data_IF_450809104866
#
_entry.id   IF_450809104866
#
_cell.length_a   1.000
_cell.length_b   1.000
_cell.length_c   1.000
_cell.angle_alpha   90.00
_cell.angle_beta   90.00
_cell.angle_gamma   90.00
#
_symmetry.space_group_name_H-M   'P 1'
#
loop_
_entity.id
_entity.type
_entity.pdbx_description
1 polymer ?
#
# COMPACT_ATOMS: atom_id res chain seq x y z
N UNK A 1 -10.16 1.06 0.95
CA UNK A 1 -10.73 1.59 2.18
C UNK A 1 -11.40 2.24 2.44
N UNK A 2 -11.77 3.38 2.02
CA UNK A 2 -12.52 4.51 1.90
C UNK A 2 -14.14 4.09 2.10
N UNK A 3 -14.93 4.45 3.71
CA UNK A 3 -16.12 3.84 3.93
C UNK A 3 -16.18 2.60 4.83
N UNK A 4 -14.86 2.38 5.00
CA UNK A 4 -14.98 1.45 5.42
C UNK A 4 -14.63 0.99 7.22
N UNK A 5 -15.11 0.13 8.32
CA UNK A 5 -14.94 0.57 9.73
C UNK A 5 -13.65 0.66 9.88
N UNK A 6 -13.06 1.06 10.85
CA UNK A 6 -11.57 0.83 10.87
C UNK A 6 -10.98 -0.82 11.67
N UNK A 7 -11.96 -1.10 12.54
CA UNK A 7 -11.67 -2.95 12.84
C UNK A 7 -11.61 -3.94 11.66
N UNK A 8 -12.68 -3.24 10.47
CA UNK A 8 -12.94 -4.45 9.56
C UNK A 8 -11.32 -3.69 8.40
N UNK A 9 -10.99 -2.70 8.47
CA UNK A 9 -9.29 -2.34 7.72
C UNK A 9 -8.29 -3.62 8.20
N UNK A 10 -8.56 -3.23 10.19
CA UNK A 10 -7.23 -4.26 10.67
C UNK A 10 -7.68 -5.84 10.43
N UNK A 11 -9.18 -6.26 10.05
CA UNK A 11 -9.01 -7.65 9.37
C UNK A 11 -8.37 -7.16 8.47
N UNK A 12 -8.58 -6.98 6.99
CA UNK A 12 -8.75 -6.87 5.63
C UNK A 12 -6.78 -6.92 5.90
N UNK A 13 -5.80 -5.95 6.60
CA UNK A 13 -4.21 -6.00 6.70
C UNK A 13 -4.14 -7.37 7.26
N UNK A 14 -5.20 -7.78 8.32
CA UNK A 14 -4.05 -8.81 8.80
C UNK A 14 -4.32 -10.03 7.89
N UNK A 15 -5.28 -9.92 7.04
CA UNK A 15 -5.56 -11.23 6.31
C UNK A 15 -4.81 -11.23 4.80
N UNK A 16 -4.18 -9.88 4.60
CA UNK A 16 -3.28 -9.74 3.25
C UNK A 16 -1.62 -9.90 4.00
N UNK A 17 -1.63 -9.72 5.04
CA UNK A 17 0.00 -9.99 5.81
C UNK A 17 0.07 -11.41 5.79
N UNK A 18 -0.95 -12.19 6.27
CA UNK A 18 -1.23 -13.89 6.42
C UNK A 18 -0.91 -13.81 5.52
N UNK A 19 -1.57 -13.96 4.32
CA UNK A 19 -1.08 -14.42 2.76
C UNK A 19 0.47 -13.88 2.46
N UNK A 20 0.52 -12.80 2.54
CA UNK A 20 1.85 -12.61 1.82
C UNK A 20 3.36 -13.43 2.83
N UNK A 21 3.11 -13.15 3.90
CA UNK A 21 3.75 -13.82 4.66
C UNK A 21 4.27 -15.80 4.36
N UNK A 22 2.69 -16.01 4.00
CA UNK A 22 2.82 -17.54 3.90
C UNK A 22 4.01 -18.04 2.52
N UNK A 23 4.72 -16.79 1.98
CA UNK A 23 5.15 -16.82 0.57
C UNK A 23 4.67 -18.00 -0.88
N UNK A 24 3.34 -18.11 -0.34
CA UNK A 24 2.93 -19.04 -2.01
C UNK A 24 2.42 -17.64 -2.59
N UNK A 25 2.44 -16.75 -2.72
CA UNK A 25 1.94 -15.95 -3.63
C UNK A 25 2.31 -14.48 -3.20
N UNK A 26 2.47 -13.92 -4.69
CA UNK A 26 3.01 -12.26 -4.70
C UNK A 26 1.59 -11.85 -5.24
N UNK A 27 1.58 -10.40 -3.74
CA UNK A 27 -0.29 -9.66 -3.67
C UNK A 27 0.12 -8.15 -4.28
N UNK A 28 -0.38 -7.48 -5.19
CA UNK A 28 -0.59 -6.55 -5.65
C UNK A 28 -1.77 -6.07 -5.14
N UNK A 29 -1.75 -4.77 -4.33
CA UNK A 29 -2.63 -4.25 -4.09
C UNK A 29 -2.87 -2.22 -4.42
N UNK A 30 -3.85 -2.42 -4.79
CA UNK A 30 -4.05 -0.96 -5.58
C UNK A 30 -5.18 0.36 -4.28
N UNK A 31 -4.26 1.13 -3.71
CA UNK A 31 -4.87 1.39 -2.82
C UNK A 31 -4.67 3.35 -2.99
N UNK A 32 -5.67 4.18 -2.80
CA UNK A 32 -4.80 5.86 -1.99
C UNK A 32 -4.62 6.10 -0.68
N UNK A 33 -5.42 5.16 0.29
CA UNK A 33 -5.07 5.49 1.05
C UNK A 33 -3.68 4.97 1.63
N UNK A 34 -2.84 6.29 2.27
CA UNK A 34 -1.12 6.19 2.21
C UNK A 34 -0.74 5.10 3.62
N UNK A 35 -1.92 5.47 4.49
CA UNK A 35 -1.31 4.36 5.50
C UNK A 35 -1.28 3.24 5.81
N UNK A 36 -2.44 2.90 4.89
CA UNK A 36 -2.85 1.39 5.04
C UNK A 36 -1.44 0.72 3.81
N UNK A 37 -1.34 1.42 2.57
CA UNK A 37 -0.46 1.48 1.84
C UNK A 37 0.60 0.77 2.42
N UNK A 38 1.14 1.84 3.20
CA UNK A 38 2.27 1.57 3.63
C UNK A 38 2.73 0.30 4.58
N UNK A 39 2.12 0.42 5.47
CA UNK A 39 1.54 -0.86 6.37
C UNK A 39 1.83 -2.33 5.88
N UNK A 40 1.43 -1.86 4.83
CA UNK A 40 1.74 -3.47 3.83
C UNK A 40 2.86 -3.57 2.92
N UNK A 41 2.52 -2.98 2.47
CA UNK A 41 4.04 -2.64 1.50
C UNK A 41 5.54 -3.14 0.97
N UNK A 42 5.99 -4.44 0.63
CA UNK A 42 7.35 -4.44 0.74
C UNK A 42 7.67 -3.63 -0.17
N UNK A 43 7.25 -3.52 -1.55
CA UNK A 43 7.55 -2.12 -2.74
C UNK A 43 6.81 -1.64 -3.19
N UNK A 44 6.79 -0.65 -3.40
CA UNK A 44 5.59 0.34 -3.96
C UNK A 44 5.68 1.19 -5.68
N UNK A 45 4.77 1.42 -6.06
CA UNK A 45 4.33 1.66 -7.75
C UNK A 45 3.80 2.84 -7.07
N UNK A 46 3.69 4.55 -7.52
CA UNK A 46 2.95 5.31 -8.00
C UNK A 46 2.59 5.69 -9.29
N UNK A 47 1.09 5.57 -9.25
CA UNK A 47 0.54 5.64 -10.76
C UNK A 47 0.18 7.14 -10.91
N UNK A 48 0.57 7.68 -11.79
CA UNK A 48 -0.03 9.21 -12.50
C UNK A 48 -0.58 9.16 -13.84
N UNK A 49 -1.66 9.02 -14.40
CA UNK A 49 -1.89 9.23 -15.86
C UNK A 49 -1.95 8.42 -16.41
N UNK A 50 -1.75 7.14 -15.94
CA UNK A 50 -1.52 5.84 -16.42
C UNK A 50 -0.16 5.50 -16.80
N UNK A 51 0.87 6.39 -15.62
CA UNK A 51 2.39 6.26 -15.48
C UNK A 51 2.60 5.97 -14.56
N UNK A 52 4.01 5.36 -14.02
CA UNK A 52 4.76 5.40 -13.28
C UNK A 52 5.68 6.32 -12.85
N UNK A 53 5.16 7.32 -11.89
CA UNK A 53 5.59 7.88 -11.39
C UNK A 53 6.72 8.14 -10.20
N UNK A 54 6.89 7.10 -9.63
CA UNK A 54 7.97 6.73 -8.55
C UNK A 54 7.89 5.49 -8.38
N UNK A 55 8.57 4.96 -7.84
CA UNK A 55 9.25 3.04 -7.18
C UNK A 55 10.14 2.90 -6.59
N UNK A 56 9.90 2.10 -5.35
CA UNK A 56 11.06 1.89 -4.58
C UNK A 56 10.57 1.00 -3.48
N UNK A 57 11.21 0.73 -2.10
CA UNK A 57 10.90 -0.20 -1.27
C UNK A 57 9.97 0.96 -0.80
N UNK A 58 9.17 -0.74 0.12
CA UNK A 58 7.89 -0.31 0.98
C UNK A 58 8.67 0.84 2.05
N UNK A 59 9.36 0.16 2.97
CA UNK A 59 10.60 0.99 3.97
C UNK A 59 10.38 2.52 3.80
N UNK A 60 10.90 2.80 2.79
CA UNK A 60 11.65 3.91 1.43
C UNK A 60 9.84 4.99 1.41
N UNK A 61 8.72 4.73 1.93
CA UNK A 61 7.79 5.62 1.42
C UNK A 61 7.77 6.79 2.01
N UNK A 62 8.24 6.92 2.86
CA UNK A 62 8.20 8.26 4.10
C UNK A 62 9.39 9.35 3.43
N UNK A 63 10.44 8.48 3.29
CA UNK A 63 11.24 9.24 2.80
C UNK A 63 11.35 9.22 1.66
N UNK A 64 11.22 9.19 0.51
CA UNK A 64 10.63 9.14 -0.84
C UNK A 64 9.08 10.26 -0.57
N UNK A 65 8.45 10.69 0.16
CA UNK A 65 7.83 11.67 0.04
C UNK A 65 6.31 11.58 -0.84
N UNK A 66 5.99 9.48 -0.71
CA UNK A 66 4.88 9.33 -1.13
C UNK A 66 3.56 9.55 -0.74
N UNK A 67 3.19 10.06 0.09
CA UNK A 67 2.09 10.97 1.15
C UNK A 67 1.71 11.91 -0.21
N UNK A 68 2.43 12.68 0.13
CA UNK A 68 2.60 14.56 -0.94
C UNK A 68 2.28 13.66 -2.94
N UNK A 69 2.53 12.64 -3.04
CA UNK A 69 2.25 12.75 -4.54
C UNK A 69 0.93 12.15 -4.65
N UNK A 70 0.51 11.40 -3.65
CA UNK A 70 -1.24 10.89 -3.32
C UNK A 70 -2.00 12.13 -2.92
N UNK A 71 -1.54 12.88 -2.58
CA UNK A 71 -2.11 14.41 -2.30
C UNK A 71 -3.19 14.51 -3.46
N UNK A 72 -4.29 15.14 -3.70
CA UNK A 72 -5.20 15.83 -4.33
C UNK A 72 -5.71 16.80 -3.82
#
# INVERSE_FOLDING_TARGET
TEGIQPSIIKDIERAIRTLAESGEMAILLVEQYYDFARSLADQYLVMERGEIAARGAGADMDRDDVRRLLAV
#
